data_IF_521424229512
#
_entry.id   IF_521424229512
#
_cell.length_a   1.000
_cell.length_b   1.000
_cell.length_c   1.000
_cell.angle_alpha   90.00
_cell.angle_beta   90.00
_cell.angle_gamma   90.00
#
_symmetry.space_group_name_H-M   'P 1'
#
loop_
_entity.id
_entity.type
_entity.pdbx_description
1 polymer ?
#
# COMPACT_ATOMS: atom_id res chain seq x y z
N UNK A 1 -30.81 -22.51 9.97
CA UNK A 1 -29.88 -23.55 10.95
C UNK A 1 -28.50 -22.91 9.97
N UNK A 2 -28.41 -23.71 8.65
CA UNK A 2 -27.23 -23.84 7.97
C UNK A 2 -26.54 -22.97 7.91
N UNK A 3 -26.53 -21.87 7.44
CA UNK A 3 -25.77 -20.12 7.86
C UNK A 3 -25.43 -19.68 8.91
N UNK A 4 -26.39 -19.94 10.15
CA UNK A 4 -26.06 -19.83 11.40
C UNK A 4 -24.82 -19.56 11.72
N UNK A 5 -24.10 -20.71 11.47
CA UNK A 5 -22.34 -20.73 11.87
C UNK A 5 -21.79 -19.85 11.42
N UNK A 6 -21.78 -19.69 9.38
CA UNK A 6 -20.92 -18.69 9.11
C UNK A 6 -20.96 -17.32 9.12
N UNK A 7 -22.23 -16.87 9.12
CA UNK A 7 -22.59 -16.12 9.53
C UNK A 7 -21.76 -15.63 11.00
N UNK A 8 -21.61 -15.99 12.07
CA UNK A 8 -21.15 -15.77 13.60
C UNK A 8 -19.49 -15.90 13.26
N UNK A 9 -19.32 -16.62 12.66
CA UNK A 9 -17.58 -16.44 12.03
C UNK A 9 -17.43 -15.04 11.38
N UNK A 10 -18.48 -14.92 10.29
CA UNK A 10 -18.06 -13.74 9.63
C UNK A 10 -17.84 -11.97 10.23
N UNK A 11 -19.39 -12.36 11.48
CA UNK A 11 -19.52 -11.39 12.41
C UNK A 11 -18.02 -11.09 13.25
N UNK A 12 -17.75 -12.44 14.10
CA UNK A 12 -16.90 -12.17 14.83
C UNK A 12 -15.49 -11.45 13.98
N UNK A 13 -15.06 -12.05 12.27
CA UNK A 13 -13.94 -11.84 11.78
C UNK A 13 -14.12 -10.15 11.57
N UNK A 14 -15.36 -9.93 11.15
CA UNK A 14 -15.45 -8.25 10.51
C UNK A 14 -15.73 -7.79 12.04
N UNK A 15 -15.84 -7.85 13.37
CA UNK A 15 -15.37 -7.18 14.45
C UNK A 15 -13.82 -7.07 15.25
N UNK A 16 -12.81 -7.87 14.20
CA UNK A 16 -11.70 -8.03 14.77
C UNK A 16 -10.97 -7.38 14.01
N UNK A 17 -11.74 -7.50 12.35
CA UNK A 17 -10.99 -6.31 11.71
C UNK A 17 -11.40 -4.63 12.39
N UNK A 18 -12.51 -4.63 12.48
CA UNK A 18 -12.95 -3.22 13.08
C UNK A 18 -11.53 -2.65 14.44
N UNK A 19 -11.36 -3.63 15.09
CA UNK A 19 -10.97 -4.06 16.05
C UNK A 19 -9.20 -2.92 15.99
N UNK A 20 -8.62 -3.80 14.68
CA UNK A 20 -7.35 -3.62 14.29
C UNK A 20 -7.46 -2.21 12.94
N UNK A 21 -8.26 -1.57 12.97
CA UNK A 21 -8.57 0.06 12.47
C UNK A 21 -9.44 -0.29 11.38
N UNK A 22 -10.01 -1.16 10.91
CA UNK A 22 -10.96 -0.91 9.36
C UNK A 22 -12.50 -0.50 10.04
N UNK A 23 -12.32 1.47 10.17
CA UNK A 23 -13.26 1.65 10.56
C UNK A 23 -14.56 2.02 9.32
N UNK A 24 -14.63 2.05 8.29
CA UNK A 24 -15.62 2.96 7.54
C UNK A 24 -16.49 1.71 7.55
N UNK A 25 -18.09 2.15 7.36
CA UNK A 25 -18.99 1.67 7.12
C UNK A 25 -19.00 0.73 5.94
N UNK A 26 -18.63 1.50 5.04
CA UNK A 26 -18.27 0.18 3.68
C UNK A 26 -17.70 -0.65 3.67
N UNK A 27 -16.40 -0.56 4.37
CA UNK A 27 -15.22 -1.99 4.54
C UNK A 27 -15.89 -2.95 5.69
N UNK A 28 -16.76 -2.33 6.44
CA UNK A 28 -17.58 -3.33 7.70
C UNK A 28 -18.26 -3.92 6.88
N UNK A 29 -19.35 -3.41 5.87
CA UNK A 29 -20.43 -3.74 4.82
C UNK A 29 -19.28 -5.04 4.15
N UNK A 30 -18.47 -4.31 3.52
CA UNK A 30 -17.92 -5.38 2.54
C UNK A 30 -16.86 -6.31 3.01
N UNK A 31 -16.21 -5.95 3.84
CA UNK A 31 -15.59 -7.23 4.81
C UNK A 31 -16.48 -8.34 5.97
N UNK A 32 -17.80 -7.98 6.00
CA UNK A 32 -18.52 -8.72 6.74
C UNK A 32 -19.39 -9.75 5.27
N UNK A 33 -19.85 -9.34 4.12
CA UNK A 33 -20.10 -10.12 3.18
C UNK A 33 -19.31 -10.69 2.99
N UNK A 34 -17.86 -10.22 2.91
CA UNK A 34 -16.48 -10.83 2.31
C UNK A 34 -16.34 -12.67 3.42
N UNK A 35 -16.34 -12.18 4.29
CA UNK A 35 -16.19 -13.52 5.47
C UNK A 35 -17.46 -14.20 5.49
N UNK A 36 -18.64 -13.76 5.43
CA UNK A 36 -19.99 -14.54 4.79
C UNK A 36 -19.36 -15.17 3.66
N UNK A 37 -19.55 -14.86 2.65
CA UNK A 37 -18.95 -15.55 1.55
C UNK A 37 -18.09 -16.79 1.67
N UNK A 38 -16.57 -16.46 2.59
CA UNK A 38 -15.67 -17.10 2.38
C UNK A 38 -15.90 -18.47 3.78
N UNK A 39 -16.75 -18.24 4.58
CA UNK A 39 -17.27 -18.92 5.62
C UNK A 39 -18.41 -20.30 5.47
N UNK A 40 -19.29 -19.88 4.32
CA UNK A 40 -20.53 -20.13 3.82
C UNK A 40 -19.95 -21.06 2.47
N UNK A 41 -19.17 -20.41 1.92
CA UNK A 41 -18.33 -21.17 0.57
C UNK A 41 -17.29 -22.69 1.29
N UNK A 42 -16.40 -21.92 2.17
CA UNK A 42 -15.44 -23.40 3.19
C UNK A 42 -16.38 -24.19 3.68
N UNK A 43 -17.85 -23.92 4.21
CA UNK A 43 -18.54 -25.18 4.98
C UNK A 43 -19.02 -26.02 3.93
N UNK A 44 -19.73 -25.33 2.51
CA UNK A 44 -20.17 -26.02 1.52
C UNK A 44 -19.08 -27.19 0.59
N UNK A 45 -17.92 -26.24 0.64
CA UNK A 45 -16.74 -27.26 0.15
C UNK A 45 -16.63 -28.21 0.67
N UNK A 46 -16.40 -28.20 2.30
CA UNK A 46 -16.22 -29.53 3.03
C UNK A 46 -17.05 -30.83 3.13
N UNK A 47 -18.38 -29.86 3.14
CA UNK A 47 -19.61 -30.67 3.15
C UNK A 47 -19.73 -31.54 1.41
N UNK A 48 -19.15 -30.91 0.20
CA UNK A 48 -19.61 -31.67 -0.69
C UNK A 48 -18.19 -32.14 -1.03
N UNK A 49 -17.25 -31.64 -0.58
CA UNK A 49 -15.70 -32.76 -0.53
C UNK A 49 -16.12 -33.99 0.16
N UNK A 50 -16.78 -34.20 1.26
CA UNK A 50 -16.95 -35.38 2.04
C UNK A 50 -17.80 -36.78 0.93
N UNK A 51 -18.43 -35.75 0.33
CA UNK A 51 -19.54 -36.99 -0.81
C UNK A 51 -18.54 -37.92 -1.50
N UNK A 52 -19.02 -38.79 -1.81
CA UNK A 52 -18.58 -39.78 -3.08
C UNK A 52 -18.48 -39.25 -4.12
N UNK A 53 -17.45 -38.93 -4.83
CA UNK A 53 -17.28 -38.07 -6.43
C UNK A 53 -17.86 -36.84 -6.05
N UNK A 54 -17.58 -36.44 -4.85
CA UNK A 54 -18.20 -34.49 -4.47
C UNK A 54 -16.51 -33.72 -4.70
N UNK A 55 -15.28 -34.22 -4.97
CA UNK A 55 -14.52 -33.23 -5.67
C UNK A 55 -14.70 -32.57 -6.83
N UNK A 56 -15.33 -33.70 -7.54
CA UNK A 56 -15.35 -33.24 -8.93
C UNK A 56 -16.38 -31.85 -9.35
N UNK A 57 -17.11 -31.59 -8.18
CA UNK A 57 -18.04 -30.49 -7.90
C UNK A 57 -17.67 -29.09 -6.70
N UNK A 58 -16.73 -29.22 -6.49
CA UNK A 58 -15.97 -27.84 -5.75
C UNK A 58 -15.37 -27.09 -6.41
N UNK A 59 -15.19 -27.16 -7.69
CA UNK A 59 -14.33 -26.00 -8.29
C UNK A 59 -14.84 -24.36 -8.15
N UNK A 60 -16.48 -24.14 -8.01
CA UNK A 60 -17.15 -23.27 -8.05
C UNK A 60 -16.93 -22.65 -6.36
N UNK A 61 -17.00 -23.33 -5.34
CA UNK A 61 -16.69 -22.96 -3.88
C UNK A 61 -15.33 -22.65 -3.84
N UNK A 62 -14.54 -23.25 -4.26
CA UNK A 62 -13.15 -22.82 -4.45
C UNK A 62 -12.71 -21.68 -5.75
N UNK A 63 -13.63 -21.35 -6.47
CA UNK A 63 -13.38 -19.53 -6.93
C UNK A 63 -14.53 -18.65 -5.84
N UNK A 64 -15.26 -18.90 -5.40
CA UNK A 64 -16.07 -18.03 -4.49
C UNK A 64 -15.08 -17.80 -3.35
N UNK A 65 -14.66 -18.80 -2.88
CA UNK A 65 -13.33 -18.61 -1.69
C UNK A 65 -12.20 -17.87 -1.93
N UNK A 66 -11.58 -18.05 -3.17
CA UNK A 66 -10.93 -17.01 -4.49
C UNK A 66 -10.80 -15.64 -4.20
N UNK A 67 -11.84 -15.54 -4.58
CA UNK A 67 -13.02 -14.00 -4.91
C UNK A 67 -13.03 -13.33 -3.75
N UNK A 68 -13.60 -13.68 -2.09
CA UNK A 68 -14.05 -13.47 -1.04
C UNK A 68 -12.47 -13.07 -0.33
N UNK A 69 -11.43 -14.33 -0.92
CA UNK A 69 -10.08 -13.24 -0.15
C UNK A 69 -9.91 -12.50 -0.76
N UNK A 70 -9.63 -12.38 -2.39
CA UNK A 70 -9.07 -10.81 -2.68
C UNK A 70 -10.26 -9.68 -2.58
N UNK A 71 -11.31 -9.69 -2.48
CA UNK A 71 -12.36 -8.69 -1.33
C UNK A 71 -11.45 -8.18 -0.38
N UNK A 72 -11.16 -9.07 0.23
CA UNK A 72 -10.64 -8.67 1.82
C UNK A 72 -9.02 -8.24 1.61
N UNK A 73 -8.46 -9.03 1.04
CA UNK A 73 -7.03 -8.19 0.39
C UNK A 73 -7.02 -6.99 -0.16
N UNK A 74 -8.03 -6.53 -1.25
CA UNK A 74 -8.02 -5.06 -1.49
C UNK A 74 -8.55 -4.51 -0.46
N UNK A 75 -9.42 -4.54 0.62
CA UNK A 75 -10.13 -3.88 1.55
C UNK A 75 -8.94 -3.48 2.87
N UNK A 76 -8.20 -4.71 2.93
CA UNK A 76 -6.79 -4.15 3.86
C UNK A 76 -5.93 -3.50 3.15
N UNK A 77 -5.29 -3.82 1.86
CA UNK A 77 -4.44 -2.81 1.21
C UNK A 77 -5.18 -1.20 1.57
N UNK A 78 -6.09 -1.02 1.06
CA UNK A 78 -7.08 0.47 1.35
C UNK A 78 -7.25 0.94 2.53
N UNK A 79 -7.70 0.05 4.10
CA UNK A 79 -7.78 0.64 5.08
C UNK A 79 -6.03 0.97 5.73
N UNK A 80 -5.56 -0.05 5.88
CA UNK A 80 -3.59 0.31 5.99
C UNK A 80 -3.16 0.74 5.39
N UNK A 81 -3.22 1.52 4.14
CA UNK A 81 -2.55 2.19 3.25
C UNK A 81 -2.82 3.45 3.51
N UNK A 82 -1.66 4.09 4.36
CA UNK A 82 -1.66 5.75 4.94
C UNK A 82 -0.78 6.39 3.28
N UNK A 83 -1.14 7.50 3.25
CA UNK A 83 -0.90 8.55 2.78
C UNK A 83 -0.34 9.91 3.22
N UNK A 84 0.87 10.60 3.29
CA UNK A 84 1.42 12.05 3.71
C UNK A 84 1.97 12.31 2.57
N UNK A 85 1.88 13.97 2.61
CA UNK A 85 2.57 14.61 1.73
C UNK A 85 3.46 15.49 2.61
N UNK A 86 4.40 15.81 2.23
CA UNK A 86 5.65 16.33 2.87
C UNK A 86 6.78 17.46 2.09
N UNK A 87 6.64 18.85 2.63
CA UNK A 87 7.67 19.59 2.06
C UNK A 87 8.71 19.49 2.45
N UNK A 88 9.88 19.33 2.18
CA UNK A 88 10.99 19.78 2.97
C UNK A 88 12.06 20.45 2.25
N UNK A 89 13.05 21.39 3.08
CA UNK A 89 14.21 21.70 2.21
C UNK A 89 15.34 20.74 2.63
N UNK A 90 16.32 21.54 1.91
CA UNK A 90 17.77 20.97 1.29
C UNK A 90 18.20 21.05 3.36
N UNK A 91 18.55 19.30 3.95
CA UNK A 91 19.17 19.69 5.72
C UNK A 91 18.08 19.59 6.42
N UNK A 92 16.70 19.67 5.79
CA UNK A 92 15.49 19.66 6.68
C UNK A 92 15.20 17.85 7.01
N UNK A 93 15.23 17.60 8.44
CA UNK A 93 14.73 16.49 8.57
C UNK A 93 13.06 16.71 9.38
N UNK A 94 12.36 15.12 8.84
CA UNK A 94 11.03 15.38 9.28
C UNK A 94 10.37 13.75 9.64
N UNK A 95 9.72 13.87 11.19
CA UNK A 95 9.34 12.86 11.24
C UNK A 95 7.70 12.08 10.86
N UNK A 96 7.71 11.52 9.88
CA UNK A 96 6.89 11.33 9.18
C UNK A 96 6.48 9.85 8.83
N UNK A 97 5.13 9.12 9.46
CA UNK A 97 4.41 7.79 9.22
C UNK A 97 5.34 6.53 9.63
N UNK A 98 6.37 7.18 11.24
CA UNK A 98 7.11 6.28 11.90
C UNK A 98 8.75 6.23 11.06
N UNK A 99 8.89 7.45 10.58
CA UNK A 99 10.55 6.97 9.74
C UNK A 99 10.65 8.70 9.45
N UNK A 100 12.25 8.53 10.56
CA UNK A 100 12.80 9.98 10.38
C UNK A 100 13.19 10.35 8.19
N UNK A 101 13.24 11.35 8.09
CA UNK A 101 13.15 11.36 6.46
C UNK A 101 13.98 12.75 6.46
N UNK A 102 15.14 12.76 6.42
CA UNK A 102 16.30 13.76 6.33
C UNK A 102 16.30 14.21 4.89
N UNK A 103 16.35 15.35 4.00
CA UNK A 103 16.59 16.01 2.39
C UNK A 103 18.02 16.11 2.52
N UNK A 104 18.79 15.17 2.06
CA UNK A 104 20.35 15.71 2.26
C UNK A 104 20.58 16.53 0.58
N UNK A 105 20.26 16.30 -0.18
CA UNK A 105 20.61 16.96 -1.39
C UNK A 105 19.89 16.87 -2.79
N UNK A 106 19.83 17.78 -3.75
CA UNK A 106 18.90 17.46 -5.26
C UNK A 106 20.48 17.27 -5.99
N UNK A 107 20.36 16.39 -7.03
CA UNK A 107 20.87 15.60 -7.95
C UNK A 107 20.22 15.97 -9.55
N UNK A 108 21.00 16.49 -10.21
CA UNK A 108 20.75 16.36 -11.43
C UNK A 108 22.02 15.79 -12.38
N UNK A 109 21.14 14.90 -13.25
CA UNK A 109 21.99 13.56 -13.70
C UNK A 109 21.31 13.57 -15.30
N UNK A 110 22.11 13.03 -16.23
CA UNK A 110 21.57 12.74 -17.89
C UNK A 110 20.88 11.47 -17.37
N UNK A 111 20.18 10.84 -18.52
CA UNK A 111 20.09 9.57 -18.37
C UNK A 111 20.59 9.31 -20.58
N UNK A 112 21.63 8.13 -19.80
CA UNK A 112 22.06 8.20 -21.17
C UNK A 112 21.30 7.49 -22.62
N UNK A 113 19.86 7.03 -21.87
CA UNK A 113 19.39 6.81 -23.51
C UNK A 113 18.57 7.72 -24.04
N UNK A 114 18.03 8.95 -23.53
CA UNK A 114 17.22 10.01 -24.54
C UNK A 114 18.06 11.24 -24.12
N UNK A 115 19.36 11.19 -23.18
CA UNK A 115 20.04 12.71 -23.23
C UNK A 115 19.23 14.01 -22.14
N UNK A 116 18.34 13.81 -21.92
CA UNK A 116 17.45 14.84 -20.85
C UNK A 116 18.02 14.95 -19.99
N UNK A 117 18.15 15.76 -19.17
CA UNK A 117 18.46 16.09 -17.51
C UNK A 117 17.07 15.32 -16.98
N UNK A 118 17.68 14.90 -15.86
CA UNK A 118 16.80 13.93 -15.13
C UNK A 118 17.01 14.58 -13.61
N UNK A 119 16.03 14.55 -12.58
CA UNK A 119 16.33 15.60 -11.04
C UNK A 119 16.22 14.27 -10.36
N UNK A 120 16.99 14.13 -9.40
CA UNK A 120 16.81 12.86 -8.30
C UNK A 120 16.80 13.71 -6.91
N UNK A 121 16.41 13.35 -5.85
CA UNK A 121 16.46 13.75 -4.47
C UNK A 121 16.80 12.53 -4.09
N UNK A 122 18.25 12.75 -3.09
CA UNK A 122 18.93 11.76 -2.09
C UNK A 122 17.97 12.48 -0.89
N UNK A 123 17.47 11.51 -0.15
CA UNK A 123 16.79 11.01 0.78
C UNK A 123 17.82 10.00 1.76
N UNK A 124 17.64 10.38 3.21
CA UNK A 124 18.00 9.35 4.29
C UNK A 124 17.00 9.48 5.17
N UNK A 125 16.57 8.38 5.17
CA UNK A 125 15.62 7.83 6.01
C UNK A 125 16.02 6.34 7.38
N UNK A 126 15.67 6.51 8.30
CA UNK A 126 16.17 5.73 9.33
C UNK A 126 14.80 6.01 10.56
N UNK A 127 14.96 4.79 11.16
CA UNK A 127 13.61 4.84 12.08
C UNK A 127 13.85 5.23 13.48
N UNK A 128 13.15 5.98 13.95
CA UNK A 128 13.21 6.73 15.13
C UNK A 128 14.41 5.27 16.55
N UNK A 129 15.13 6.01 16.28
CA UNK A 129 16.25 5.33 17.78
C UNK A 129 16.78 3.69 16.91
N UNK A 130 16.92 3.99 15.47
CA UNK A 130 17.63 3.25 14.87
C UNK A 130 18.69 4.07 14.03
N UNK A 131 20.11 3.68 14.47
CA UNK A 131 21.63 3.25 13.47
C UNK A 131 21.72 3.41 12.48
N UNK A 132 20.86 2.95 11.61
CA UNK A 132 20.54 2.12 10.59
C UNK A 132 19.35 3.37 9.27
N UNK A 133 20.46 3.84 8.66
CA UNK A 133 19.83 5.07 8.01
C UNK A 133 20.27 4.41 6.34
N UNK A 134 18.75 4.26 5.45
CA UNK A 134 18.48 3.86 4.44
C UNK A 134 18.81 4.85 3.29
N UNK A 135 19.05 4.90 2.30
CA UNK A 135 19.31 6.10 1.32
C UNK A 135 18.55 5.95 0.38
N UNK A 136 17.37 6.59 0.00
CA UNK A 136 16.12 6.37 -0.63
C UNK A 136 16.38 7.69 -1.91
N UNK A 137 16.45 7.31 -3.31
CA UNK A 137 16.67 8.41 -4.32
C UNK A 137 15.67 8.39 -5.28
N UNK A 138 14.17 9.00 -4.87
CA UNK A 138 13.25 8.94 -5.97
C UNK A 138 13.78 10.32 -6.90
N UNK A 139 13.40 9.78 -8.08
CA UNK A 139 13.82 10.99 -9.71
C UNK A 139 12.28 11.20 -10.37
N UNK A 140 12.83 12.13 -11.09
CA UNK A 140 11.99 12.82 -12.11
C UNK A 140 12.74 12.51 -13.48
N UNK A 141 11.99 12.20 -14.63
CA UNK A 141 12.75 12.46 -16.29
C UNK A 141 11.61 12.85 -17.13
N UNK A 142 12.12 14.16 -17.88
CA UNK A 142 11.13 14.22 -18.64
C UNK A 142 11.17 13.28 -20.18
N UNK A 143 9.93 12.86 -20.56
CA UNK A 143 9.49 12.27 -21.26
C UNK A 143 8.97 13.32 -22.97
N UNK A 144 8.65 12.57 -24.33
CA UNK A 144 7.85 12.69 -25.02
C UNK A 144 6.38 13.07 -24.22
N UNK A 145 5.86 12.56 -23.30
CA UNK A 145 4.23 12.79 -23.13
C UNK A 145 4.26 13.50 -21.35
N UNK A 146 5.60 13.87 -21.02
CA UNK A 146 5.54 14.87 -19.81
C UNK A 146 6.32 14.04 -18.22
N UNK A 147 6.64 14.61 -17.39
CA UNK A 147 7.28 14.07 -16.65
C UNK A 147 6.93 12.74 -15.72
N UNK A 148 7.86 11.92 -16.39
CA UNK A 148 7.78 10.41 -15.39
C UNK A 148 8.51 10.92 -14.09
N UNK A 149 7.63 9.79 -12.84
CA UNK A 149 8.28 10.13 -11.50
C UNK A 149 8.26 8.49 -11.81
N UNK A 150 9.62 8.80 -10.67
CA UNK A 150 10.13 7.09 -10.73
C UNK A 150 10.80 6.97 -9.05
N UNK A 151 9.29 6.56 -8.27
CA UNK A 151 9.79 6.55 -6.60
C UNK A 151 10.84 5.79 -6.42
N UNK A 152 10.95 5.78 -5.00
CA UNK A 152 11.67 5.21 -4.13
C UNK A 152 11.24 4.12 -3.17
N UNK A 153 11.73 3.33 -2.97
CA UNK A 153 10.69 1.86 -2.26
C UNK A 153 11.90 1.71 -0.89
N UNK A 154 11.78 1.54 0.26
CA UNK A 154 12.39 1.39 1.26
C UNK A 154 11.52 -0.17 2.01
N UNK A 155 11.92 -0.78 1.32
CA UNK A 155 11.15 -2.34 2.15
C UNK A 155 12.20 -2.96 3.22
N UNK A 156 10.63 -2.76 4.29
CA UNK A 156 11.17 -3.67 5.75
C UNK A 156 10.15 -5.05 5.47
N UNK A 157 10.52 -5.73 6.54
CA UNK A 157 9.54 -7.18 7.16
C UNK A 157 8.33 -6.85 7.78
N UNK A 158 7.97 -5.04 7.80
CA UNK A 158 6.39 -4.64 8.52
C UNK A 158 5.93 -4.10 7.09
N UNK A 159 6.29 -3.71 5.98
CA UNK A 159 5.97 -3.58 5.45
C UNK A 159 6.84 -2.41 4.06
N UNK A 160 6.22 -1.99 3.34
CA UNK A 160 7.02 -1.16 2.56
C UNK A 160 6.72 0.91 2.65
N UNK A 161 7.97 1.78 2.18
CA UNK A 161 7.88 2.81 2.35
C UNK A 161 7.97 3.29 1.02
N UNK A 162 7.08 3.98 0.85
CA UNK A 162 7.21 4.58 -0.70
C UNK A 162 7.13 6.18 -0.76
N UNK A 163 8.30 6.84 -1.49
CA UNK A 163 8.83 8.10 -1.44
C UNK A 163 8.44 8.15 -3.07
N UNK A 164 7.48 9.28 -3.20
CA UNK A 164 7.72 9.86 -4.81
C UNK A 164 7.39 11.32 -4.40
N UNK A 165 8.52 12.05 -5.42
CA UNK A 165 8.16 12.99 -6.04
C UNK A 165 7.20 13.89 -6.46
N UNK A 166 6.26 15.02 -5.99
CA UNK A 166 5.60 15.70 -6.52
C UNK A 166 5.64 16.27 -6.96
N UNK A 167 6.44 17.38 -7.46
CA UNK A 167 6.56 18.33 -7.80
C UNK A 167 6.33 18.30 -9.48
N UNK A 168 4.89 19.58 -9.35
CA UNK A 168 4.15 19.59 -10.65
C UNK A 168 5.03 20.51 -11.40
N UNK A 169 5.47 22.04 -10.57
CA UNK A 169 5.98 23.00 -10.79
C UNK A 169 7.77 22.72 -10.48
N UNK A 170 8.28 22.73 -11.40
CA UNK A 170 9.69 22.19 -10.92
C UNK A 170 10.36 23.32 -11.38
N UNK A 171 9.52 24.60 -11.66
CA UNK A 171 10.27 25.99 -12.05
C UNK A 171 10.11 27.28 -10.82
N UNK A 172 8.59 27.03 -10.64
CA UNK A 172 7.96 27.83 -9.31
C UNK A 172 8.61 27.42 -7.81
N UNK A 173 8.05 26.71 -7.31
CA UNK A 173 8.80 25.79 -6.04
C UNK A 173 10.81 25.42 -5.99
N UNK A 174 10.99 25.89 -6.91
CA UNK A 174 12.64 26.12 -7.13
C UNK A 174 13.10 27.43 -6.54
N UNK A 175 12.46 28.35 -6.27
CA UNK A 175 13.11 29.69 -5.90
C UNK A 175 12.49 29.38 -4.32
N UNK A 176 12.31 28.52 -3.72
CA UNK A 176 12.54 28.55 -2.05
C UNK A 176 13.11 27.72 -1.34
N UNK A 177 13.59 26.61 -2.65
CA UNK A 177 14.21 25.59 -1.90
C UNK A 177 13.52 24.25 -1.41
N UNK A 178 12.47 24.54 -1.28
CA UNK A 178 11.39 23.60 -1.00
C UNK A 178 11.15 22.38 -1.68
N UNK A 179 11.06 20.85 -1.27
CA UNK A 179 10.07 20.37 -2.28
C UNK A 179 8.86 19.41 -1.80
N UNK A 180 8.18 18.85 -2.53
CA UNK A 180 7.22 18.52 -1.94
C UNK A 180 6.81 16.77 -2.32
N UNK A 181 6.88 15.85 -1.70
CA UNK A 181 6.92 14.38 -1.36
C UNK A 181 6.12 13.94 -1.23
N UNK A 182 5.52 12.57 -1.54
CA UNK A 182 4.10 12.03 -1.39
C UNK A 182 4.85 10.58 -0.64
N UNK A 183 4.34 10.28 0.56
CA UNK A 183 4.51 9.45 1.16
C UNK A 183 3.75 8.05 1.30
N UNK A 184 3.76 6.58 1.26
CA UNK A 184 2.62 6.18 1.45
C UNK A 184 3.45 4.90 2.37
#
# INVERSE_FOLDING_TARGET
RVMLFPAIIAALLTVAAVLMGAWGVWFVLFLFAAFLAFAGNLVALVRRARVRGGLRLVGGFVAHLGVALLIVGVIATSVYSRTETLNLQVGEEREVLGWNVLYAQREEFVVTSDRRPSVAWNLEVSKPGSDRVITARPYMRPTAQGMLRHPAIVSTSAGDFYISPLDEHAGELSRNGAHEFRLK
#
